data_IF_572961954289
#
_entry.id   IF_572961954289
#
_cell.length_a   1.000
_cell.length_b   1.000
_cell.length_c   1.000
_cell.angle_alpha   90.00
_cell.angle_beta   90.00
_cell.angle_gamma   90.00
#
_symmetry.space_group_name_H-M   'P 1'
#
loop_
_entity.id
_entity.type
_entity.pdbx_description
1 polymer ?
#
# COMPACT_ATOMS: atom_id res chain seq x y z
N UNK A 1 68.97 3.53 -12.06
CA UNK A 1 67.74 3.67 -11.81
C UNK A 1 66.81 3.69 -10.21
N UNK A 2 66.19 4.91 -9.80
CA UNK A 2 66.18 4.65 -8.47
C UNK A 2 64.39 3.99 -8.28
N UNK A 3 64.89 3.23 -7.77
CA UNK A 3 63.54 1.98 -7.00
C UNK A 3 62.37 2.80 -6.44
N UNK A 4 63.24 3.80 -5.75
CA UNK A 4 62.01 4.42 -4.92
C UNK A 4 61.12 5.41 -5.69
N UNK A 5 61.85 5.97 -6.67
CA UNK A 5 61.22 7.22 -7.75
C UNK A 5 59.96 6.59 -8.38
N UNK A 6 60.61 5.46 -8.81
CA UNK A 6 59.44 4.22 -9.60
C UNK A 6 58.02 3.84 -8.76
N UNK A 7 58.37 3.66 -7.75
CA UNK A 7 57.17 3.10 -6.73
C UNK A 7 56.29 4.39 -6.52
N UNK A 8 56.97 5.52 -6.25
CA UNK A 8 56.47 6.58 -6.24
C UNK A 8 55.41 7.39 -7.38
N UNK A 9 55.59 7.03 -8.21
CA UNK A 9 55.46 7.50 -9.74
C UNK A 9 54.39 6.70 -10.11
N UNK A 10 54.14 5.29 -9.68
CA UNK A 10 53.56 4.29 -9.93
C UNK A 10 52.29 4.23 -8.87
N UNK A 11 52.70 4.86 -7.76
CA UNK A 11 51.36 4.80 -6.49
C UNK A 11 50.73 6.11 -7.44
N UNK A 12 50.96 7.18 -7.45
CA UNK A 12 50.52 8.80 -8.29
C UNK A 12 49.84 8.20 -9.79
N UNK A 13 50.41 7.40 -10.31
CA UNK A 13 49.75 7.04 -11.36
C UNK A 13 48.36 6.15 -11.50
N UNK A 14 48.42 5.07 -10.26
CA UNK A 14 47.29 3.94 -9.30
C UNK A 14 46.20 4.92 -8.86
N UNK A 15 46.88 6.03 -7.85
CA UNK A 15 45.55 6.64 -7.41
C UNK A 15 45.29 8.15 -8.62
N UNK A 16 45.77 8.38 -9.47
CA UNK A 16 44.84 9.21 -11.09
C UNK A 16 43.94 8.65 -11.65
N UNK A 17 44.07 7.41 -11.78
CA UNK A 17 43.58 6.21 -12.45
C UNK A 17 41.88 6.22 -11.42
N UNK A 18 42.31 5.76 -9.95
CA UNK A 18 41.00 5.29 -9.58
C UNK A 18 40.74 6.68 -9.25
N UNK A 19 40.99 8.13 -9.11
CA UNK A 19 40.59 9.19 -9.03
C UNK A 19 39.58 9.48 -10.62
N UNK A 20 39.97 9.14 -11.24
CA UNK A 20 39.48 8.89 -12.93
C UNK A 20 38.48 8.55 -12.90
N UNK A 21 38.26 7.08 -12.46
CA UNK A 21 37.31 6.19 -12.64
C UNK A 21 35.80 6.12 -11.75
N UNK A 22 36.36 7.38 -10.90
CA UNK A 22 35.25 7.58 -10.12
C UNK A 22 34.81 8.63 -10.52
N UNK A 23 34.97 9.69 -11.88
CA UNK A 23 33.95 10.50 -12.17
C UNK A 23 32.87 10.04 -13.24
N UNK A 24 33.02 8.66 -13.70
CA UNK A 24 32.39 7.99 -14.94
C UNK A 24 31.80 7.21 -14.61
N UNK A 25 31.04 6.87 -13.39
CA UNK A 25 30.16 6.47 -12.55
C UNK A 25 28.51 7.03 -12.54
N UNK A 26 28.31 7.97 -12.76
CA UNK A 26 27.13 9.22 -12.45
C UNK A 26 26.57 9.07 -13.59
N UNK A 27 26.04 7.72 -14.24
CA UNK A 27 24.78 7.52 -14.65
C UNK A 27 23.56 8.48 -13.78
N UNK A 28 23.43 9.68 -14.23
CA UNK A 28 22.45 10.62 -13.62
C UNK A 28 21.07 9.78 -14.76
N UNK A 29 20.61 8.94 -14.50
CA UNK A 29 19.07 8.80 -14.64
C UNK A 29 18.31 9.53 -13.82
N UNK A 30 17.99 10.25 -14.59
CA UNK A 30 17.35 11.98 -13.74
C UNK A 30 15.51 11.69 -13.87
N UNK A 31 15.56 10.88 -13.02
CA UNK A 31 14.19 10.19 -12.95
C UNK A 31 13.48 10.73 -11.74
N UNK A 32 12.56 11.93 -12.04
CA UNK A 32 11.74 12.75 -11.22
C UNK A 32 10.83 12.20 -10.21
N UNK A 33 10.73 12.19 -8.94
CA UNK A 33 9.67 11.47 -8.20
C UNK A 33 8.78 12.05 -8.73
N UNK A 34 7.45 10.67 -8.54
CA UNK A 34 6.16 10.81 -9.22
C UNK A 34 5.67 10.52 -7.89
N UNK A 35 4.47 11.42 -7.47
CA UNK A 35 3.40 10.54 -6.98
C UNK A 35 2.52 10.39 -7.52
N UNK A 36 1.68 9.23 -7.07
CA UNK A 36 0.57 8.73 -7.56
C UNK A 36 -0.96 8.76 -6.76
N UNK A 37 -1.83 9.83 -7.06
CA UNK A 37 -3.01 10.11 -5.55
C UNK A 37 -4.10 9.58 -7.09
N UNK A 38 -4.61 8.14 -6.65
CA UNK A 38 -5.90 7.73 -7.07
C UNK A 38 -7.37 8.10 -7.10
N UNK A 39 -8.06 7.92 -8.40
CA UNK A 39 -9.78 8.22 -7.74
C UNK A 39 -10.62 7.61 -7.00
N UNK A 40 -11.47 8.49 -6.84
CA UNK A 40 -12.57 7.36 -6.02
C UNK A 40 -12.57 6.01 -6.16
N UNK A 41 -12.65 5.16 -5.93
CA UNK A 41 -12.68 3.46 -5.72
C UNK A 41 -11.54 3.09 -6.46
N UNK A 42 -10.48 4.08 -6.51
CA UNK A 42 -9.30 3.95 -7.31
C UNK A 42 -8.03 2.67 -6.59
N UNK A 43 -7.97 2.18 -5.40
CA UNK A 43 -7.10 2.05 -4.37
C UNK A 43 -7.95 0.56 -3.69
N UNK A 44 -7.48 -0.18 -3.35
CA UNK A 44 -7.66 -1.17 -2.30
C UNK A 44 -8.29 -0.52 -0.97
N UNK A 45 -9.01 -1.46 -0.34
CA UNK A 45 -9.59 -0.78 1.32
C UNK A 45 -9.78 -2.31 2.23
N UNK A 46 -9.34 -2.10 3.28
CA UNK A 46 -9.61 -3.39 4.09
C UNK A 46 -10.52 -2.57 5.40
N UNK A 47 -11.27 -4.12 5.89
CA UNK A 47 -11.79 -3.11 6.99
C UNK A 47 -12.02 -5.26 8.21
N UNK A 48 -11.65 -4.72 9.51
CA UNK A 48 -12.26 -5.08 10.94
C UNK A 48 -13.33 -5.20 11.33
N UNK A 49 -13.90 -6.33 11.30
CA UNK A 49 -15.07 -6.01 12.39
C UNK A 49 -14.69 -6.27 14.02
N UNK A 50 -15.39 -5.38 14.87
CA UNK A 50 -14.67 -5.56 16.64
C UNK A 50 -16.11 -6.47 16.97
N UNK A 51 -15.83 -6.37 18.32
CA UNK A 51 -17.07 -7.12 18.87
C UNK A 51 -18.45 -6.25 18.80
N UNK A 52 -18.32 -4.84 18.75
CA UNK A 52 -19.56 -3.84 18.38
C UNK A 52 -20.43 -4.11 17.01
N UNK A 53 -19.81 -5.26 16.22
CA UNK A 53 -20.33 -5.08 14.63
C UNK A 53 -21.47 -6.52 15.08
N UNK A 54 -22.91 -5.14 14.79
CA UNK A 54 -24.10 -5.77 15.17
C UNK A 54 -24.34 -6.05 13.49
N UNK A 55 -24.59 -7.49 13.01
CA UNK A 55 -24.81 -7.40 11.58
C UNK A 55 -26.15 -7.79 11.25
N UNK A 56 -26.82 -7.78 10.02
CA UNK A 56 -28.37 -7.37 9.80
C UNK A 56 -28.79 -8.45 9.63
N UNK A 57 -28.22 -9.52 9.55
CA UNK A 57 -28.15 -11.64 8.94
C UNK A 57 -27.36 -11.85 9.44
N UNK A 58 -27.82 -13.63 9.22
CA UNK A 58 -26.65 -14.52 9.68
C UNK A 58 -25.29 -14.47 8.56
N UNK A 59 -25.73 -14.03 7.19
CA UNK A 59 -24.62 -13.92 6.41
C UNK A 59 -23.63 -12.85 6.11
N UNK A 60 -24.27 -11.89 6.86
CA UNK A 60 -22.99 -10.94 7.22
C UNK A 60 -22.60 -10.63 8.59
N UNK A 61 -22.55 -11.91 9.37
CA UNK A 61 -21.78 -11.86 10.27
C UNK A 61 -20.67 -11.90 10.34
N UNK A 62 -19.86 -11.08 11.47
CA UNK A 62 -18.47 -10.98 11.82
C UNK A 62 -17.47 -12.38 11.15
N UNK A 63 -18.11 -13.66 10.81
CA UNK A 63 -17.45 -14.63 10.28
C UNK A 63 -17.25 -14.58 8.63
N UNK A 64 -18.23 -14.12 8.15
CA UNK A 64 -17.64 -13.59 6.98
C UNK A 64 -17.12 -12.41 6.37
N UNK A 65 -16.04 -12.03 5.50
CA UNK A 65 -15.79 -13.24 5.09
C UNK A 65 -15.12 -14.25 5.37
N UNK A 66 -14.84 -15.16 5.14
CA UNK A 66 -13.64 -16.48 5.66
C UNK A 66 -12.03 -16.09 5.68
N UNK A 67 -12.05 -15.41 4.53
CA UNK A 67 -10.43 -15.18 4.71
C UNK A 67 -9.67 -13.65 5.32
N UNK A 68 -9.26 -13.81 5.90
CA UNK A 68 -8.97 -12.31 7.12
C UNK A 68 -7.05 -12.43 7.55
N UNK A 69 -6.60 -11.65 7.39
CA UNK A 69 -5.34 -11.62 7.99
C UNK A 69 -5.44 -12.46 9.84
N UNK A 70 -4.14 -12.45 10.29
CA UNK A 70 -4.46 -12.89 11.50
C UNK A 70 -4.68 -11.76 12.36
N UNK A 71 -4.52 -10.35 12.31
CA UNK A 71 -5.18 -9.48 12.79
C UNK A 71 -6.49 -9.32 12.61
N UNK A 72 -7.28 -9.72 11.38
CA UNK A 72 -9.00 -9.87 11.43
C UNK A 72 -8.93 -8.51 10.46
N UNK A 73 -8.23 -8.39 9.35
CA UNK A 73 -7.99 -7.53 8.46
C UNK A 73 -8.82 -7.91 7.12
N UNK A 74 -9.61 -8.04 6.48
CA UNK A 74 -10.09 -8.57 5.24
C UNK A 74 -10.27 -7.18 4.21
N UNK A 75 -10.00 -7.65 2.77
CA UNK A 75 -10.35 -6.90 1.58
C UNK A 75 -12.04 -6.23 1.65
N UNK A 76 -12.02 -4.95 1.93
CA UNK A 76 -13.54 -4.75 1.63
C UNK A 76 -13.51 -3.89 0.29
N UNK A 77 -12.99 -3.12 0.07
CA UNK A 77 -12.84 -3.22 -1.52
C UNK A 77 -11.72 -3.28 -2.60
N UNK A 78 -11.36 -3.94 -3.79
CA UNK A 78 -12.39 -4.70 -4.08
C UNK A 78 -12.43 -6.03 -4.07
N UNK A 79 -13.49 -6.52 -4.21
CA UNK A 79 -13.74 -8.05 -4.01
C UNK A 79 -15.27 -8.47 -4.88
N UNK A 80 -14.92 -9.01 -5.94
CA UNK A 80 -16.41 -9.19 -7.23
C UNK A 80 -17.68 -9.39 -6.44
N UNK A 81 -17.21 -10.34 -5.17
CA UNK A 81 -18.32 -10.91 -4.50
C UNK A 81 -19.58 -9.52 -4.04
N UNK A 82 -18.57 -9.10 -3.52
CA UNK A 82 -19.65 -7.83 -3.24
C UNK A 82 -20.82 -7.00 -4.06
N UNK A 83 -20.60 -7.56 -5.47
CA UNK A 83 -21.64 -6.96 -6.65
C UNK A 83 -22.95 -7.69 -6.78
N UNK A 84 -22.92 -9.00 -6.06
CA UNK A 84 -24.13 -10.20 -6.01
C UNK A 84 -24.85 -10.03 -4.59
N UNK A 85 -25.65 -10.11 -4.62
CA UNK A 85 -26.85 -10.66 -3.65
C UNK A 85 -26.37 -12.29 -2.77
N UNK A 86 -26.34 -12.44 -1.73
CA UNK A 86 -26.84 -11.35 -0.43
C UNK A 86 -25.51 -10.31 -0.16
N UNK A 87 -24.39 -10.52 -0.60
CA UNK A 87 -23.23 -9.66 0.04
C UNK A 87 -23.31 -8.42 -0.45
N UNK A 88 -23.85 -7.91 -1.12
CA UNK A 88 -24.03 -6.55 -1.55
C UNK A 88 -24.40 -5.49 -0.54
N UNK A 89 -25.81 -6.53 -0.23
CA UNK A 89 -26.02 -6.04 1.21
C UNK A 89 -25.12 -6.06 2.72
N UNK A 90 -24.10 -6.65 2.65
CA UNK A 90 -23.08 -6.72 3.51
C UNK A 90 -21.93 -5.66 3.57
N UNK A 91 -21.43 -5.74 2.38
CA UNK A 91 -20.76 -4.49 1.50
C UNK A 91 -21.53 -3.11 2.26
N UNK A 92 -22.41 -2.67 1.94
CA UNK A 92 -23.31 -1.38 2.03
C UNK A 92 -23.08 -1.11 3.71
N UNK A 93 -23.68 -2.22 4.23
CA UNK A 93 -23.38 -2.01 6.07
C UNK A 93 -22.04 -1.99 6.36
N UNK A 94 -21.15 -2.00 5.92
CA UNK A 94 -20.16 -2.06 6.15
C UNK A 94 -19.09 -1.02 5.77
N UNK A 95 -19.32 -0.29 4.35
CA UNK A 95 -19.13 0.89 3.78
C UNK A 95 -19.72 2.07 4.68
N UNK A 96 -20.84 2.12 5.27
CA UNK A 96 -21.79 2.93 5.58
C UNK A 96 -20.59 3.92 6.50
N UNK A 97 -21.21 5.16 5.86
CA UNK A 97 -20.31 6.37 7.10
C UNK A 97 -21.30 6.78 8.18
N UNK A 98 -21.45 7.23 9.05
CA UNK A 98 -22.12 7.91 9.59
C UNK A 98 -21.54 9.39 9.81
N UNK A 99 -22.73 10.69 10.03
CA UNK A 99 -22.27 11.91 10.18
C UNK A 99 -22.66 11.91 11.73
N UNK A 100 -21.71 12.69 12.48
CA UNK A 100 -21.93 13.30 13.91
C UNK A 100 -21.83 15.64 13.73
N UNK A 101 -22.77 15.04 13.90
CA UNK A 101 -22.96 16.61 13.87
C UNK A 101 -22.48 17.91 14.97
N UNK A 102 -22.19 16.75 16.23
CA UNK A 102 -21.53 17.30 17.29
C UNK A 102 -20.24 17.98 16.86
N UNK A 103 -19.46 16.96 16.30
CA UNK A 103 -18.07 17.40 15.62
C UNK A 103 -17.70 17.35 14.24
N UNK A 104 -19.25 17.55 13.74
CA UNK A 104 -18.96 18.07 11.94
C UNK A 104 -17.60 17.02 11.13
N UNK A 105 -18.22 15.43 11.91
CA UNK A 105 -17.46 14.49 11.03
C UNK A 105 -17.94 13.49 10.81
N UNK A 106 -17.43 12.51 9.86
CA UNK A 106 -17.43 11.07 9.35
C UNK A 106 -16.92 9.92 10.45
N UNK A 107 -17.96 9.18 10.96
CA UNK A 107 -17.45 8.04 11.02
C UNK A 107 -17.82 6.60 10.46
N UNK A 108 -16.78 5.57 10.64
CA UNK A 108 -17.55 3.91 10.12
C UNK A 108 -18.60 3.84 10.80
N UNK A 109 -19.00 2.53 10.05
CA UNK A 109 -20.16 2.36 10.98
C UNK A 109 -20.18 1.68 12.14
N UNK A 110 -20.53 1.57 13.62
CA UNK A 110 -20.04 1.30 14.47
C UNK A 110 -20.08 -0.33 14.55
N UNK A 111 -18.53 -0.70 15.04
CA UNK A 111 -17.88 -1.94 15.25
C UNK A 111 -16.96 -1.92 14.08
N UNK A 112 -16.73 -1.44 12.97
CA UNK A 112 -16.14 -1.39 11.54
C UNK A 112 -15.07 -0.19 11.87
N UNK A 113 -13.88 -1.00 11.60
CA UNK A 113 -12.71 -0.19 11.44
C UNK A 113 -12.25 -0.40 10.01
N UNK A 114 -11.74 0.94 9.21
CA UNK A 114 -11.11 0.64 7.94
C UNK A 114 -9.78 0.87 7.82
N UNK A 115 -8.84 0.82 6.57
CA UNK A 115 -7.96 1.24 6.77
C UNK A 115 -7.50 1.19 5.06
N UNK A 116 -6.55 1.67 4.71
CA UNK A 116 -5.65 1.78 3.47
C UNK A 116 -4.39 1.11 3.34
N UNK A 117 -4.20 -0.27 2.97
CA UNK A 117 -2.97 -0.56 2.76
C UNK A 117 -1.70 -0.42 1.89
N UNK A 118 -0.54 -0.57 1.88
CA UNK A 118 0.45 -0.69 1.08
C UNK A 118 0.60 0.94 0.63
N UNK A 119 0.34 2.17 1.78
CA UNK A 119 0.80 3.45 1.60
C UNK A 119 2.31 3.32 1.12
N UNK A 120 2.56 4.28 0.18
CA UNK A 120 3.48 4.58 -0.35
C UNK A 120 4.21 3.32 -0.99
N UNK A 121 3.50 2.57 -1.84
CA UNK A 121 3.76 1.40 -2.32
C UNK A 121 2.52 1.65 -3.74
N UNK A 122 2.81 1.09 -5.09
CA UNK A 122 1.82 0.92 -6.11
C UNK A 122 1.19 -0.47 -6.05
N UNK A 123 0.77 -1.33 -4.88
CA UNK A 123 0.48 -2.82 -5.14
C UNK A 123 -0.81 -2.30 -4.75
N UNK A 124 -1.68 -1.82 -3.92
CA UNK A 124 -2.80 -0.93 -3.79
C UNK A 124 -3.90 -0.46 -5.16
N UNK A 125 -2.98 0.02 -6.13
CA UNK A 125 -3.13 1.12 -6.84
C UNK A 125 -3.31 0.01 -8.29
N UNK A 126 -2.39 -1.21 -8.42
CA UNK A 126 -2.17 -1.49 -10.03
C UNK A 126 -3.46 -2.45 -10.01
N UNK A 127 -3.73 -3.09 -8.99
CA UNK A 127 -4.87 -4.37 -9.10
C UNK A 127 -6.01 -3.86 -8.18
N UNK A 128 -7.50 -3.61 -8.27
CA UNK A 128 -8.49 -3.22 -6.78
C UNK A 128 -8.51 -4.79 -6.06
N UNK A 129 -7.93 -6.02 -7.14
CA UNK A 129 -8.28 -7.26 -6.64
C UNK A 129 -7.08 -7.79 -7.35
N UNK A 130 -5.63 -8.50 -6.64
CA UNK A 130 -4.87 -9.07 -6.94
C UNK A 130 -4.94 -10.65 -7.84
N UNK A 131 -6.16 -11.03 -7.20
CA UNK A 131 -6.65 -12.38 -7.82
C UNK A 131 -7.02 -12.04 -8.96
N UNK A 132 -7.98 -10.97 -9.93
CA UNK A 132 -8.06 -10.77 -11.44
C UNK A 132 -7.11 -10.00 -12.03
N UNK A 133 -6.12 -10.17 -12.13
CA UNK A 133 -4.60 -9.80 -13.05
C UNK A 133 -4.79 -10.38 -14.44
#
# INVERSE_FOLDING_TARGET
>A
MNPHLTRIKLAILSAAVMVFTCKFASSTNNLHPVILVPGSGGNQLEARLTAEYKSSSLLCSRWYPLKKDPDGWFRLWFDPTVLFKPFTKCFNERMMIYYDPDVDDYHNAPGVETRVPDFGSTQGLLYLNPNLK
#
